data_IF_753469774614
#
_entry.id   IF_753469774614
#
_cell.length_a   1.000
_cell.length_b   1.000
_cell.length_c   1.000
_cell.angle_alpha   90.00
_cell.angle_beta   90.00
_cell.angle_gamma   90.00
#
_symmetry.space_group_name_H-M   'P 1'
#
loop_
_entity.id
_entity.type
_entity.pdbx_description
1 polymer ?
#
# COMPACT_ATOMS: atom_id res chain seq x y z
N UNK A 1 -36.22 12.67 -22.23
CA UNK A 1 -36.49 11.47 -20.91
C UNK A 1 -35.18 11.24 -20.61
N UNK A 2 -34.85 11.59 -19.57
CA UNK A 2 -33.48 10.59 -19.34
C UNK A 2 -33.94 9.60 -18.68
N UNK A 3 -33.66 8.48 -18.98
CA UNK A 3 -33.83 7.01 -18.35
C UNK A 3 -33.39 7.54 -17.24
N UNK A 4 -34.43 7.16 -16.23
CA UNK A 4 -34.03 6.61 -14.83
C UNK A 4 -33.09 5.39 -14.91
N UNK A 5 -32.10 5.72 -15.10
CA UNK A 5 -30.82 4.73 -15.81
C UNK A 5 -30.55 4.32 -13.44
N UNK A 6 -30.35 3.15 -13.72
CA UNK A 6 -29.85 2.19 -12.67
C UNK A 6 -28.71 2.81 -12.13
N UNK A 7 -28.63 3.37 -10.84
CA UNK A 7 -27.43 3.92 -10.34
C UNK A 7 -26.18 3.70 -10.38
N UNK A 8 -25.53 3.94 -10.56
CA UNK A 8 -23.93 3.22 -10.80
C UNK A 8 -23.07 4.01 -10.01
N UNK A 9 -22.61 3.37 -8.68
CA UNK A 9 -21.43 3.19 -8.04
C UNK A 9 -20.03 2.80 -8.77
N UNK A 10 -19.34 3.67 -9.06
CA UNK A 10 -18.14 3.06 -9.43
C UNK A 10 -16.99 3.58 -8.28
N UNK A 11 -16.42 2.51 -7.97
CA UNK A 11 -15.19 2.55 -6.46
C UNK A 11 -14.00 2.48 -6.94
N UNK A 12 -12.47 2.55 -6.41
CA UNK A 12 -11.30 2.19 -6.81
C UNK A 12 -11.15 1.78 -5.52
N UNK A 13 -10.48 0.18 -5.36
CA UNK A 13 -9.95 -0.24 -4.22
C UNK A 13 -8.20 -0.02 -4.20
N UNK A 14 -7.52 0.18 -3.24
CA UNK A 14 -6.45 0.22 -2.83
C UNK A 14 -6.12 -0.70 -1.99
N UNK A 15 -5.65 -2.12 -2.12
CA UNK A 15 -5.92 -3.24 -1.01
C UNK A 15 -4.68 -3.69 -0.73
N UNK A 16 -3.60 -2.74 0.41
CA UNK A 16 -2.55 -2.90 1.03
C UNK A 16 -2.10 -3.36 2.14
N UNK A 17 -1.62 -3.95 2.46
CA UNK A 17 -0.85 -4.70 3.56
C UNK A 17 -0.74 -4.13 4.89
N UNK A 18 -0.85 -2.76 4.92
CA UNK A 18 -0.83 -1.98 6.67
C UNK A 18 -2.04 -1.05 6.43
N UNK A 19 -2.18 -0.57 5.36
CA UNK A 19 -3.60 0.44 5.04
C UNK A 19 -4.55 0.02 3.63
N UNK A 20 -5.28 -0.04 3.87
CA UNK A 20 -6.40 0.03 2.81
C UNK A 20 -6.98 1.30 2.19
N UNK A 21 -7.11 1.70 0.90
CA UNK A 21 -8.21 2.74 0.78
C UNK A 21 -8.66 2.87 -0.19
N UNK A 22 -9.78 3.11 -0.30
CA UNK A 22 -11.59 3.61 -1.24
C UNK A 22 -11.45 4.94 -1.45
N UNK A 23 -11.37 4.90 -2.83
CA UNK A 23 -12.20 6.04 -3.82
C UNK A 23 -12.91 5.48 -4.04
N UNK A 24 -14.14 7.12 -4.32
CA UNK A 24 -15.62 6.15 -4.86
C UNK A 24 -16.72 7.38 -5.97
N UNK A 25 -17.31 7.14 -6.85
CA UNK A 25 -17.51 8.45 -7.36
C UNK A 25 -18.70 9.44 -6.77
N UNK A 26 -19.16 8.71 -5.92
CA UNK A 26 -19.94 9.90 -5.01
C UNK A 26 -18.70 11.44 -4.18
N UNK A 27 -18.06 10.68 -4.52
CA UNK A 27 -16.75 12.03 -3.84
C UNK A 27 -16.11 11.65 -2.09
N UNK A 28 -16.55 10.18 -1.74
CA UNK A 28 -15.96 9.26 -0.99
C UNK A 28 -14.76 9.03 -1.01
N UNK A 29 -13.37 9.43 0.10
CA UNK A 29 -12.37 8.72 0.00
C UNK A 29 -11.90 8.18 1.62
N UNK A 30 -11.58 7.14 2.26
CA UNK A 30 -11.87 6.93 3.19
C UNK A 30 -9.95 5.52 2.99
N UNK A 31 -9.31 6.10 4.56
CA UNK A 31 -8.54 5.46 4.39
C UNK A 31 -8.19 4.43 6.07
N UNK A 32 -8.40 3.19 5.77
CA UNK A 32 -8.45 2.14 7.11
C UNK A 32 -7.19 1.36 7.02
N UNK A 33 -6.40 1.66 8.44
CA UNK A 33 -5.17 0.77 8.61
C UNK A 33 -6.06 -0.78 8.23
N UNK A 34 -5.07 -1.87 7.55
CA UNK A 34 -5.72 -3.32 7.09
C UNK A 34 -5.29 -4.63 8.29
N UNK A 35 -6.45 -3.87 9.19
CA UNK A 35 -6.87 -4.65 10.77
C UNK A 35 -8.28 -4.87 10.67
N UNK A 36 -8.16 -6.48 11.38
CA UNK A 36 -9.86 -7.24 11.71
C UNK A 36 -9.71 -7.20 12.57
N UNK A 37 -10.64 -7.23 13.89
CA UNK A 37 -10.25 -7.99 15.38
C UNK A 37 -11.97 -7.94 15.46
N UNK A 38 -11.84 -9.70 16.24
CA UNK A 38 -13.21 -10.17 16.86
C UNK A 38 -13.01 -9.72 18.23
N UNK A 39 -13.89 -9.85 19.42
CA UNK A 39 -13.80 -10.39 20.45
C UNK A 39 -13.41 -11.15 21.04
N UNK A 40 -12.05 -11.54 21.49
CA UNK A 40 -11.42 -13.10 22.56
C UNK A 40 -12.97 -13.66 23.20
N UNK A 41 -13.59 -12.95 23.79
CA UNK A 41 -14.73 -13.76 24.82
C UNK A 41 -16.12 -13.14 25.25
N UNK A 42 -16.70 -13.88 25.80
CA UNK A 42 -17.90 -12.97 26.12
C UNK A 42 -17.35 -11.79 27.04
N UNK A 43 -16.65 -11.61 27.63
CA UNK A 43 -16.19 -10.38 28.50
C UNK A 43 -16.17 -9.00 27.62
N UNK A 44 -15.22 -9.55 26.64
CA UNK A 44 -14.66 -8.11 25.54
C UNK A 44 -15.72 -8.20 24.58
N UNK A 45 -16.75 -8.86 24.22
CA UNK A 45 -18.14 -8.71 23.46
C UNK A 45 -18.97 -7.83 24.00
N UNK A 46 -19.33 -7.80 25.33
CA UNK A 46 -20.10 -7.37 25.95
C UNK A 46 -19.32 -5.92 26.24
N UNK A 47 -17.84 -5.12 26.41
CA UNK A 47 -17.36 -4.33 26.75
C UNK A 47 -17.27 -3.50 25.30
N UNK A 48 -17.14 -4.48 24.69
CA UNK A 48 -16.70 -3.67 23.17
C UNK A 48 -18.51 -3.40 22.35
N UNK A 49 -19.16 -3.89 22.73
CA UNK A 49 -20.70 -3.81 22.10
C UNK A 49 -20.79 -4.24 20.88
N UNK A 50 -19.67 -4.65 20.18
CA UNK A 50 -19.62 -4.47 18.48
C UNK A 50 -18.81 -5.92 18.27
N UNK A 51 -19.29 -7.08 17.24
CA UNK A 51 -19.01 -8.24 17.04
C UNK A 51 -17.76 -8.28 15.93
N UNK A 52 -17.33 -7.42 15.30
CA UNK A 52 -16.20 -6.93 14.98
C UNK A 52 -15.25 -5.48 15.19
N UNK A 53 -14.16 -4.87 15.01
CA UNK A 53 -13.81 -4.08 14.81
C UNK A 53 -12.44 -3.79 13.82
N UNK A 54 -12.85 -2.58 12.85
CA UNK A 54 -12.02 -2.60 11.84
C UNK A 54 -10.74 -1.38 11.99
N UNK A 55 -9.68 -1.23 11.38
CA UNK A 55 -8.68 -0.32 11.56
C UNK A 55 -8.42 -0.01 12.96
N UNK A 56 -8.39 1.25 13.07
CA UNK A 56 -7.91 2.10 13.92
C UNK A 56 -8.55 1.64 15.39
N UNK A 57 -9.72 1.21 15.44
CA UNK A 57 -10.22 0.81 16.50
C UNK A 57 -10.13 -0.84 17.13
N UNK A 58 -9.92 -1.46 16.13
CA UNK A 58 -9.35 -2.62 16.01
C UNK A 58 -7.91 -2.57 17.11
N UNK A 59 -6.91 -1.81 16.64
CA UNK A 59 -5.57 -1.59 16.94
C UNK A 59 -5.49 -1.13 18.25
N UNK A 60 -6.37 -0.10 18.74
CA UNK A 60 -6.80 0.60 20.12
C UNK A 60 -7.52 -0.96 21.03
N UNK A 61 -8.15 -1.44 20.57
CA UNK A 61 -8.63 -2.60 21.39
C UNK A 61 -8.22 -3.89 21.26
N UNK A 62 -6.47 -3.96 20.61
CA UNK A 62 -6.09 -5.36 20.39
C UNK A 62 -6.07 -6.18 21.47
N UNK A 63 -5.88 -5.90 23.21
CA UNK A 63 -5.73 -6.80 24.00
C UNK A 63 -7.12 -7.37 24.39
N UNK A 64 -7.95 -6.87 23.77
CA UNK A 64 -9.65 -7.35 23.71
C UNK A 64 -9.85 -8.27 22.78
N UNK A 65 -9.37 -8.28 21.35
CA UNK A 65 -9.70 -8.44 20.43
C UNK A 65 -8.61 -10.16 20.00
N UNK A 66 -9.35 -11.32 19.28
CA UNK A 66 -8.01 -11.84 18.44
C UNK A 66 -8.29 -11.12 16.89
N UNK A 67 -7.00 -10.26 16.83
CA UNK A 67 -6.53 -9.30 15.93
C UNK A 67 -5.75 -9.71 14.60
N UNK A 68 -6.00 -9.86 13.49
CA UNK A 68 -6.16 -10.12 12.39
C UNK A 68 -5.09 -9.23 11.38
N UNK A 69 -3.87 -9.27 10.42
CA UNK A 69 -3.75 -8.44 9.52
C UNK A 69 -3.92 -9.77 8.23
N UNK A 70 -5.01 -9.40 7.68
CA UNK A 70 -5.50 -10.67 6.40
C UNK A 70 -4.24 -10.62 5.49
N UNK A 71 -3.67 -9.64 5.14
CA UNK A 71 -2.57 -9.33 4.12
C UNK A 71 -1.26 -9.38 4.50
N UNK A 72 -0.33 -10.42 4.19
CA UNK A 72 0.88 -10.42 4.27
C UNK A 72 1.89 -10.70 3.02
N UNK A 73 2.95 -9.49 2.85
CA UNK A 73 3.73 -9.45 1.36
C UNK A 73 2.49 -9.10 0.43
N UNK A 74 1.56 -8.56 0.30
CA UNK A 74 0.64 -8.11 -0.54
C UNK A 74 -0.08 -9.66 -0.87
N UNK A 75 -0.17 -10.43 -0.33
CA UNK A 75 -0.46 -11.76 -0.05
C UNK A 75 -1.88 -12.00 0.36
N UNK A 76 -3.20 -12.49 -0.30
CA UNK A 76 -4.13 -12.90 1.13
C UNK A 76 -3.67 -14.36 1.98
N UNK A 77 -3.77 -14.33 2.86
CA UNK A 77 -2.94 -15.70 3.59
C UNK A 77 -4.10 -16.79 3.47
N UNK A 78 -3.61 -17.36 2.65
CA UNK A 78 -4.92 -18.50 2.11
C UNK A 78 -4.37 -19.86 3.82
N UNK A 79 -5.51 -21.08 3.73
CA UNK A 79 -5.49 -22.23 3.96
C UNK A 79 -5.54 -21.62 5.53
N UNK A 80 -6.22 -20.76 5.91
CA UNK A 80 -6.69 -20.37 7.64
C UNK A 80 -8.23 -20.12 7.19
N UNK A 81 -9.01 -20.21 7.42
CA UNK A 81 -10.17 -19.80 7.18
C UNK A 81 -10.77 -18.45 7.43
N UNK A 82 -10.23 -18.38 8.67
CA UNK A 82 -10.33 -16.92 9.59
C UNK A 82 -9.96 -15.74 8.77
N UNK A 83 -8.67 -16.05 7.77
CA UNK A 83 -8.02 -14.77 7.55
C UNK A 83 -8.87 -14.39 5.64
N UNK A 84 -9.07 -15.84 5.07
CA UNK A 84 -10.62 -15.58 3.80
C UNK A 84 -11.63 -14.42 4.14
N UNK A 85 -11.61 -14.98 5.76
CA UNK A 85 -13.08 -14.16 6.27
C UNK A 85 -12.70 -12.63 6.73
N UNK A 86 -11.61 -12.54 6.73
CA UNK A 86 -11.03 -11.05 7.42
C UNK A 86 -10.78 -10.35 6.40
N UNK A 87 -10.43 -10.82 4.65
CA UNK A 87 -10.55 -9.90 3.76
C UNK A 87 -11.83 -10.10 3.16
N UNK A 88 -12.67 -10.51 3.52
CA UNK A 88 -14.23 -10.53 3.04
C UNK A 88 -14.88 -9.31 3.89
N UNK A 89 -14.42 -9.09 4.85
CA UNK A 89 -14.78 -8.53 6.03
C UNK A 89 -14.29 -6.69 6.11
N UNK A 90 -13.12 -7.33 5.49
CA UNK A 90 -12.59 -5.74 5.50
C UNK A 90 -12.96 -5.24 4.08
N UNK A 91 -12.98 -5.67 3.47
CA UNK A 91 -13.47 -5.63 1.76
C UNK A 91 -14.78 -5.13 1.72
N UNK A 92 -15.53 -5.50 2.63
CA UNK A 92 -17.09 -5.07 2.94
C UNK A 92 -17.18 -4.28 3.55
N UNK A 93 -16.05 -3.72 4.42
CA UNK A 93 -16.17 -2.46 5.40
C UNK A 93 -15.66 -1.60 4.48
N UNK A 94 -15.14 -1.65 3.65
CA UNK A 94 -14.24 -0.49 2.70
C UNK A 94 -15.41 0.04 1.62
N UNK A 95 -16.34 -1.42 1.06
CA UNK A 95 -17.25 -0.86 0.70
C UNK A 95 -18.09 0.03 0.81
N UNK A 96 -18.47 -0.47 2.20
CA UNK A 96 -19.22 0.15 3.26
C UNK A 96 -19.54 1.90 3.79
N UNK A 97 -18.45 1.86 3.58
CA UNK A 97 -17.75 3.15 4.20
C UNK A 97 -17.89 4.63 2.72
N UNK A 98 -18.28 4.12 1.30
CA UNK A 98 -18.62 4.76 -0.02
C UNK A 98 -19.99 5.15 0.22
N UNK A 99 -20.59 4.65 1.35
CA UNK A 99 -22.35 4.86 1.75
C UNK A 99 -22.90 4.28 0.42
N UNK A 100 -23.17 2.93 0.04
CA UNK A 100 -24.16 2.54 -1.48
C UNK A 100 -25.24 2.39 -0.97
N UNK A 101 -26.25 3.16 -2.06
CA UNK A 101 -27.62 2.72 -1.52
C UNK A 101 -28.34 1.36 -2.18
N UNK A 102 -29.04 1.42 -1.80
CA UNK A 102 -29.69 -0.41 -2.26
C UNK A 102 -29.79 -0.86 -3.47
N UNK A 103 -30.48 0.32 -4.18
CA UNK A 103 -30.50 0.12 -5.90
C UNK A 103 -28.83 0.67 -6.75
N UNK A 104 -28.24 0.76 -5.90
CA UNK A 104 -26.69 1.47 -6.66
C UNK A 104 -26.48 -0.21 -6.92
N UNK A 105 -25.79 -0.13 -8.70
CA UNK A 105 -24.83 -1.23 -9.02
C UNK A 105 -23.23 -0.68 -8.40
N UNK A 106 -22.59 -1.73 -7.68
CA UNK A 106 -21.31 -1.18 -7.51
C UNK A 106 -20.20 -1.81 -8.81
N UNK A 107 -19.61 -0.92 -9.38
CA UNK A 107 -18.48 -1.23 -10.21
C UNK A 107 -17.07 -1.25 -9.69
N UNK A 108 -16.62 -2.20 -9.53
CA UNK A 108 -15.19 -1.80 -8.50
C UNK A 108 -13.86 -2.53 -9.18
N UNK A 109 -12.77 -1.47 -8.64
CA UNK A 109 -11.15 -2.09 -9.71
C UNK A 109 -10.40 -2.34 -8.17
N UNK A 110 -9.80 -3.28 -8.43
CA UNK A 110 -8.90 -3.48 -6.91
C UNK A 110 -7.77 -3.68 -7.33
N UNK A 111 -7.10 -2.80 -7.10
CA UNK A 111 -5.17 -2.60 -7.20
C UNK A 111 -4.77 -3.78 -5.95
N UNK A 112 -3.64 -4.52 -6.71
CA UNK A 112 -3.27 -5.57 -6.07
C UNK A 112 -1.64 -5.50 -6.51
N UNK A 113 -0.70 -6.01 -5.48
CA UNK A 113 0.69 -6.26 -6.31
C UNK A 113 0.87 -7.13 -7.49
N UNK A 114 1.87 -6.47 -7.92
CA UNK A 114 2.51 -7.03 -9.83
C UNK A 114 2.03 -8.70 -9.68
N UNK A 115 3.13 -8.94 -8.83
CA UNK A 115 3.91 -10.51 -8.79
C UNK A 115 2.76 -11.26 -8.05
N UNK A 116 1.38 -11.01 -7.49
CA UNK A 116 0.48 -11.98 -6.77
C UNK A 116 -0.93 -11.19 -7.52
N UNK A 117 -0.90 -10.84 -8.59
CA UNK A 117 -1.82 -10.51 -9.10
C UNK A 117 -2.77 -11.63 -9.35
N UNK A 118 -2.36 -12.95 -9.87
CA UNK A 118 -2.75 -14.09 -10.70
C UNK A 118 -3.57 -14.57 -9.12
N UNK A 119 -2.85 -14.95 -7.94
CA UNK A 119 -3.90 -15.74 -6.81
C UNK A 119 -4.06 -14.75 -6.30
N UNK A 120 -4.46 -13.64 -5.97
CA UNK A 120 -5.13 -12.65 -5.25
C UNK A 120 -6.88 -12.64 -6.27
N UNK A 121 -6.39 -12.65 -7.69
CA UNK A 121 -7.65 -12.38 -8.29
C UNK A 121 -8.80 -12.80 -7.88
N UNK A 122 -8.52 -14.45 -8.08
CA UNK A 122 -9.54 -15.50 -7.29
C UNK A 122 -9.89 -15.13 -5.82
N UNK A 123 -8.93 -15.00 -4.75
CA UNK A 123 -9.11 -14.63 -3.56
C UNK A 123 -10.42 -13.50 -3.63
N UNK A 124 -9.59 -12.40 -4.45
CA UNK A 124 -10.37 -11.22 -3.98
C UNK A 124 -11.74 -11.48 -4.90
N UNK A 125 -12.20 -12.02 -5.87
CA UNK A 125 -13.57 -12.27 -6.26
C UNK A 125 -14.47 -13.07 -5.66
N UNK A 126 -13.98 -13.77 -4.73
CA UNK A 126 -14.46 -14.85 -4.08
C UNK A 126 -14.67 -13.71 -2.68
N UNK A 127 -14.13 -12.74 -1.88
CA UNK A 127 -14.24 -11.87 -1.32
C UNK A 127 -15.39 -10.74 -1.18
N UNK A 128 -15.05 -10.35 -3.07
CA UNK A 128 -16.23 -9.37 -3.25
C UNK A 128 -17.90 -9.95 -3.48
N UNK A 129 -17.53 -10.76 -3.89
CA UNK A 129 -19.17 -11.44 -3.81
C UNK A 129 -20.20 -11.35 -3.47
N UNK A 130 -21.04 -11.06 -3.44
CA UNK A 130 -22.55 -10.47 -3.27
C UNK A 130 -22.03 -8.84 -2.54
N UNK A 131 -20.87 -8.21 -2.44
CA UNK A 131 -20.94 -6.76 -2.90
C UNK A 131 -20.98 -5.97 -3.68
N UNK A 132 -20.37 -6.37 -4.70
CA UNK A 132 -20.37 -5.52 -5.96
C UNK A 132 -20.64 -5.99 -7.60
N UNK A 133 -21.39 -5.69 -8.16
CA UNK A 133 -22.15 -5.87 -9.30
C UNK A 133 -21.02 -6.62 -10.64
N UNK A 134 -19.99 -5.82 -10.81
CA UNK A 134 -18.75 -6.18 -11.56
C UNK A 134 -17.36 -5.58 -11.17
N UNK A 135 -16.42 -6.35 -11.28
CA UNK A 135 -14.91 -6.16 -10.75
C UNK A 135 -13.78 -6.33 -11.81
N UNK A 136 -12.66 -5.99 -11.48
CA UNK A 136 -11.85 -5.53 -12.25
C UNK A 136 -10.31 -5.52 -11.48
N UNK A 137 -9.68 -6.44 -11.06
CA UNK A 137 -8.60 -6.29 -10.84
C UNK A 137 -7.40 -6.14 -11.42
N UNK A 138 -6.68 -4.94 -10.98
CA UNK A 138 -5.46 -4.68 -11.33
C UNK A 138 -4.10 -4.36 -10.43
N UNK A 139 -2.72 -4.04 -11.23
CA UNK A 139 -1.88 -4.17 -10.34
C UNK A 139 -1.69 -2.49 -9.81
N UNK A 140 -1.07 -2.44 -8.57
CA UNK A 140 -1.43 -1.09 -7.88
C UNK A 140 -0.38 -0.22 -8.57
N UNK A 141 1.07 -0.26 -9.17
CA UNK A 141 1.67 0.88 -9.95
C UNK A 141 1.13 0.92 -11.51
N UNK A 142 0.16 -0.29 -12.03
CA UNK A 142 -0.11 -0.02 -13.12
C UNK A 142 -1.86 1.62 -12.97
N UNK A 143 -2.22 0.76 -11.50
CA UNK A 143 -4.01 2.53 -11.34
C UNK A 143 -2.94 3.78 -10.76
N UNK A 144 -1.75 3.64 -10.12
CA UNK A 144 -1.29 5.19 -10.45
C UNK A 144 -1.02 5.39 -11.14
N UNK A 145 -0.19 4.98 -12.16
CA UNK A 145 -0.01 5.43 -13.33
C UNK A 145 -1.36 5.57 -14.39
N UNK A 146 -2.18 5.21 -14.71
CA UNK A 146 -3.27 5.56 -15.04
C UNK A 146 -3.96 6.60 -14.47
N UNK A 147 -3.99 6.70 -12.75
CA UNK A 147 -4.38 8.12 -12.08
C UNK A 147 -3.47 9.28 -12.39
N UNK A 148 -2.53 9.15 -12.76
CA UNK A 148 -1.27 10.53 -13.73
C UNK A 148 -1.60 10.46 -15.08
N UNK A 149 -1.95 10.01 -15.86
CA UNK A 149 -2.17 9.16 -17.28
C UNK A 149 -0.85 9.49 -17.60
N UNK A 150 0.34 8.61 -17.26
CA UNK A 150 1.21 8.03 -17.15
C UNK A 150 1.68 6.97 -17.51
N UNK A 151 0.80 6.56 -18.90
CA UNK A 151 0.47 5.39 -19.69
C UNK A 151 1.87 4.97 -20.61
N UNK A 152 2.76 5.75 -20.95
CA UNK A 152 3.68 5.49 -21.48
C UNK A 152 5.29 6.49 -21.55
N UNK A 153 6.19 5.65 -21.54
CA UNK A 153 7.36 5.91 -20.72
C UNK A 153 7.82 6.23 -19.83
N UNK A 154 7.34 6.04 -18.56
CA UNK A 154 7.14 5.78 -16.97
C UNK A 154 7.35 4.31 -16.46
N UNK A 155 8.55 4.77 -15.74
CA UNK A 155 9.12 4.14 -14.42
C UNK A 155 7.82 3.79 -13.27
N UNK A 156 7.13 3.31 -12.97
CA UNK A 156 6.36 3.51 -11.75
C UNK A 156 7.01 2.41 -10.00
N UNK A 157 7.32 3.37 -9.10
CA UNK A 157 7.83 2.36 -8.23
C UNK A 157 6.90 2.37 -6.48
N UNK A 158 6.03 1.39 -6.76
CA UNK A 158 4.91 1.73 -5.08
C UNK A 158 5.75 1.26 -4.13
N UNK A 159 6.07 1.47 -3.16
CA UNK A 159 6.41 1.68 -1.99
C UNK A 159 5.63 1.28 -0.58
N UNK A 160 5.37 -0.18 -0.47
CA UNK A 160 4.04 -0.27 0.34
C UNK A 160 4.57 -0.76 1.37
N UNK A 161 3.85 -1.42 2.84
CA UNK A 161 4.15 -1.69 3.66
C UNK A 161 5.41 -3.54 3.49
N UNK A 162 4.21 -4.15 2.66
CA UNK A 162 4.68 -5.63 2.30
C UNK A 162 5.84 -5.91 1.45
N UNK A 163 5.45 -4.99 0.36
CA UNK A 163 5.84 -5.04 -0.83
C UNK A 163 6.50 -3.82 -1.87
N UNK A 164 7.31 -3.74 -2.61
CA UNK A 164 8.03 -2.55 -3.18
C UNK A 164 7.39 -3.32 -4.81
N UNK A 165 6.37 -2.63 -5.45
CA UNK A 165 6.13 -2.88 -6.65
C UNK A 165 6.45 -2.17 -7.79
N UNK A 166 6.93 -2.95 -9.14
CA UNK A 166 7.37 -2.12 -10.29
C UNK A 166 6.63 -2.05 -11.22
N UNK A 167 6.81 -1.27 -12.00
CA UNK A 167 5.97 -1.12 -13.56
C UNK A 167 6.74 -0.28 -14.35
N UNK A 168 7.08 -0.85 -15.68
CA UNK A 168 7.28 -0.03 -16.62
C UNK A 168 6.05 0.36 -17.93
N UNK A 169 5.81 1.36 -17.77
CA UNK A 169 4.37 1.74 -18.93
C UNK A 169 4.98 2.13 -20.07
N UNK A 170 4.26 1.75 -21.12
CA UNK A 170 5.40 1.82 -22.63
C UNK A 170 3.67 2.24 -23.60
N UNK A 171 2.48 2.04 -23.41
CA UNK A 171 1.18 2.51 -24.43
C UNK A 171 0.65 1.00 -24.43
N UNK A 172 0.75 0.60 -23.86
CA UNK A 172 0.07 -1.01 -23.30
C UNK A 172 -0.39 -1.61 -22.07
N UNK A 173 -1.31 -2.60 -22.19
CA UNK A 173 -1.25 -2.97 -20.85
C UNK A 173 -0.06 -3.71 -20.28
N UNK A 174 0.54 -3.51 -18.91
CA UNK A 174 1.68 -4.06 -18.83
C UNK A 174 1.69 -5.55 -18.66
N UNK A 175 2.47 -6.56 -19.31
CA UNK A 175 2.63 -7.97 -18.97
C UNK A 175 3.29 -8.10 -18.05
N UNK A 176 3.76 -9.14 -17.38
CA UNK A 176 4.57 -10.16 -16.28
C UNK A 176 5.87 -9.65 -16.60
N UNK A 177 6.55 -9.36 -17.61
CA UNK A 177 8.14 -8.81 -17.73
C UNK A 177 7.95 -7.64 -17.85
N UNK A 178 6.88 -6.87 -17.39
CA UNK A 178 7.22 -5.28 -17.32
C UNK A 178 7.03 -4.77 -16.10
N UNK A 179 7.38 -5.73 -15.44
CA UNK A 179 6.35 -5.65 -13.39
C UNK A 179 7.75 -6.48 -12.98
N UNK A 180 7.92 -6.29 -11.27
CA UNK A 180 8.49 -6.77 -10.40
C UNK A 180 7.77 -6.81 -8.94
N UNK A 181 8.07 -7.29 -8.18
CA UNK A 181 7.50 -7.40 -7.18
C UNK A 181 8.76 -8.01 -5.99
N UNK A 182 9.17 -7.08 -5.41
CA UNK A 182 10.10 -7.11 -4.01
C UNK A 182 9.44 -7.08 -2.41
N UNK A 183 10.24 -8.24 -1.98
CA UNK A 183 9.76 -7.95 -0.16
C UNK A 183 10.32 -7.15 0.62
N UNK A 184 11.86 -6.67 0.29
CA UNK A 184 12.20 -5.43 1.26
C UNK A 184 11.08 -3.82 1.07
N UNK A 185 10.32 -4.19 2.10
CA UNK A 185 9.87 -2.81 1.82
C UNK A 185 9.52 -2.58 3.42
N UNK A 186 8.56 -1.88 3.77
CA UNK A 186 8.42 -0.89 4.83
C UNK A 186 8.03 -1.89 5.77
N UNK A 187 7.89 -2.96 6.06
CA UNK A 187 7.31 -3.75 7.18
C UNK A 187 9.10 -4.27 7.56
N UNK A 188 10.07 -4.62 6.41
CA UNK A 188 11.36 -5.04 6.42
C UNK A 188 11.96 -3.65 7.21
N UNK A 189 12.01 -2.55 6.96
CA UNK A 189 12.32 -1.39 7.45
C UNK A 189 12.17 -1.62 9.10
N UNK A 190 10.85 -1.57 9.71
CA UNK A 190 10.70 -2.00 10.98
C UNK A 190 11.17 -3.09 11.78
N UNK A 191 11.11 -3.82 10.98
CA UNK A 191 12.23 -5.54 11.55
C UNK A 191 13.79 -4.91 11.91
N UNK A 192 14.54 -4.01 10.75
CA UNK A 192 15.41 -3.24 10.63
C UNK A 192 15.67 -2.67 11.81
N UNK A 193 14.79 -1.52 11.97
CA UNK A 193 14.56 -0.70 12.88
C UNK A 193 14.50 -1.28 14.28
N UNK A 194 13.82 -1.93 14.49
CA UNK A 194 13.29 -3.04 15.89
C UNK A 194 14.51 -3.52 16.46
N UNK A 195 15.64 -4.03 15.52
CA UNK A 195 16.83 -4.83 15.53
C UNK A 195 18.02 -4.08 16.00
N UNK A 196 17.93 -2.80 15.32
CA UNK A 196 19.02 -2.06 16.10
C UNK A 196 18.79 -1.09 17.33
N UNK A 197 17.67 -0.60 17.63
CA UNK A 197 17.22 -0.75 18.80
C UNK A 197 17.45 -0.85 19.83
N UNK A 198 16.79 -2.51 19.23
CA UNK A 198 17.11 -3.63 20.49
C UNK A 198 18.94 -3.76 20.83
N UNK A 199 19.64 -3.42 19.58
CA UNK A 199 21.30 -3.50 19.86
C UNK A 199 21.72 -2.52 20.63
N UNK A 200 21.54 -1.43 20.42
CA UNK A 200 21.81 0.23 21.23
C UNK A 200 21.02 0.46 22.19
N UNK A 201 19.99 -0.32 22.39
CA UNK A 201 19.46 0.16 24.01
C UNK A 201 18.53 -0.97 24.37
N UNK A 202 19.38 -1.84 24.91
CA UNK A 202 19.12 -3.16 25.48
C UNK A 202 17.87 -3.23 26.53
N UNK A 203 18.24 -2.40 27.28
CA UNK A 203 17.14 -1.93 28.61
C UNK A 203 15.79 -1.17 28.13
N UNK A 204 15.58 -0.90 26.82
CA UNK A 204 14.38 -0.25 26.84
C UNK A 204 13.45 -1.11 26.11
N UNK A 205 12.41 -0.98 26.58
CA UNK A 205 11.22 -1.75 26.47
C UNK A 205 10.54 -0.57 24.95
N UNK A 206 9.77 -1.60 23.75
CA UNK A 206 9.25 -1.02 22.72
C UNK A 206 8.95 -2.22 22.30
N UNK A 207 7.47 -1.81 21.26
CA UNK A 207 7.20 -3.01 20.42
C UNK A 207 6.93 -2.65 19.19
N UNK A 208 6.52 -3.52 17.95
CA UNK A 208 6.71 -3.28 16.81
C UNK A 208 5.63 -2.06 16.20
N UNK A 209 4.73 -1.83 16.69
CA UNK A 209 3.47 -0.63 16.91
C UNK A 209 4.38 0.63 16.94
N UNK A 210 5.40 0.81 18.36
CA UNK A 210 6.03 2.07 18.49
C UNK A 210 6.97 2.39 17.16
N UNK A 211 7.87 1.30 16.91
CA UNK A 211 8.90 0.97 15.84
C UNK A 211 8.23 1.60 14.45
N UNK A 212 7.28 1.14 14.44
CA UNK A 212 6.36 1.84 12.94
C UNK A 212 5.94 3.40 13.19
N UNK A 213 5.06 3.40 14.09
CA UNK A 213 5.05 4.96 14.29
C UNK A 213 5.94 6.11 14.47
N UNK A 214 7.43 5.82 14.82
CA UNK A 214 8.62 6.17 14.92
C UNK A 214 9.13 6.18 13.07
N UNK A 215 9.46 5.25 12.80
CA UNK A 215 9.16 5.21 11.18
C UNK A 215 8.44 6.27 10.93
N UNK A 216 7.27 6.02 10.70
CA UNK A 216 6.02 6.94 10.12
C UNK A 216 6.05 8.57 9.97
N UNK A 217 6.65 8.79 11.20
CA UNK A 217 6.58 10.14 12.03
C UNK A 217 7.93 10.86 11.73
N UNK A 218 9.21 10.23 11.49
CA UNK A 218 10.65 10.35 11.35
C UNK A 218 11.37 9.98 9.95
N UNK A 219 10.87 9.01 9.45
CA UNK A 219 11.72 8.30 8.40
C UNK A 219 12.50 9.31 7.26
N UNK A 220 13.76 9.55 7.12
CA UNK A 220 15.05 9.92 6.09
C UNK A 220 15.53 8.90 5.53
N UNK A 221 16.01 9.17 4.45
CA UNK A 221 17.35 8.38 4.05
C UNK A 221 18.15 10.05 3.01
N UNK A 222 19.67 9.81 3.64
CA UNK A 222 20.33 10.80 2.70
C UNK A 222 21.01 11.19 3.91
N UNK A 223 20.59 12.90 4.20
CA UNK A 223 21.17 13.80 4.92
C UNK A 223 19.97 13.63 6.33
N UNK A 224 20.74 13.90 7.79
CA UNK A 224 19.61 13.98 8.59
C UNK A 224 19.13 15.95 8.62
N UNK A 225 17.87 16.43 8.77
CA UNK A 225 17.66 17.70 9.57
C UNK A 225 18.20 17.88 10.73
N UNK A 226 18.68 17.05 11.56
CA UNK A 226 18.46 16.91 12.79
C UNK A 226 18.73 15.35 13.43
N UNK A 227 18.79 15.60 14.87
CA UNK A 227 18.65 14.38 15.71
C UNK A 227 17.35 14.50 15.84
N UNK A 228 16.96 12.61 15.93
CA UNK A 228 15.90 12.18 16.10
C UNK A 228 15.55 11.60 17.51
N UNK A 229 14.90 12.06 18.50
CA UNK A 229 14.76 11.77 19.58
C UNK A 229 13.25 11.01 19.87
N UNK A 230 13.12 9.94 20.50
CA UNK A 230 12.31 9.41 21.29
C UNK A 230 12.22 8.86 22.27
N UNK A 231 11.07 8.96 23.11
CA UNK A 231 11.08 8.70 24.53
C UNK A 231 10.45 6.74 24.82
N UNK A 232 11.86 6.30 24.98
CA UNK A 232 11.39 4.69 24.95
C UNK A 232 10.96 4.38 26.85
N UNK A 233 10.30 3.39 27.24
CA UNK A 233 10.36 2.79 28.21
C UNK A 233 11.29 1.91 28.83
N UNK A 234 11.95 2.72 29.83
CA UNK A 234 13.43 1.57 30.49
C UNK A 234 12.71 1.68 31.98
N UNK A 235 12.95 0.48 33.02
CA UNK A 235 12.56 0.50 34.23
C UNK A 235 11.11 1.13 34.19
N UNK A 236 10.04 1.37 33.57
CA UNK A 236 8.79 1.92 33.68
C UNK A 236 9.27 3.44 33.67
N UNK A 237 9.67 4.09 33.07
CA UNK A 237 10.09 5.42 33.24
C UNK A 237 10.24 6.05 31.70
N UNK A 238 10.07 6.95 31.22
CA UNK A 238 10.16 7.49 29.56
C UNK A 238 11.61 8.07 29.81
N UNK A 239 12.34 7.64 28.87
CA UNK A 239 13.65 8.37 28.76
C UNK A 239 14.00 8.25 27.50
N UNK A 240 14.45 9.81 27.07
CA UNK A 240 14.70 10.25 25.84
C UNK A 240 15.64 9.46 25.07
N UNK A 241 15.57 8.80 23.77
CA UNK A 241 16.90 7.99 23.11
C UNK A 241 17.24 8.64 21.79
N UNK A 242 18.26 9.30 21.34
CA UNK A 242 18.64 9.92 19.76
C UNK A 242 18.90 8.26 19.22
N UNK A 243 17.87 8.02 18.16
CA UNK A 243 17.40 7.08 17.17
C UNK A 243 17.82 7.16 15.64
N UNK A 244 18.14 8.40 15.51
CA UNK A 244 18.65 9.42 14.14
C UNK A 244 19.29 7.91 13.30
N UNK A 245 20.59 7.53 13.96
CA UNK A 245 21.51 6.58 13.11
C UNK A 245 20.60 5.20 12.58
N UNK A 246 20.20 4.83 13.73
CA UNK A 246 19.25 3.23 13.49
C UNK A 246 18.15 3.78 12.57
N UNK A 247 17.76 4.55 12.81
CA UNK A 247 16.07 4.88 12.07
C UNK A 247 16.52 5.39 10.39
N UNK A 248 18.08 5.82 10.07
CA UNK A 248 18.46 6.31 8.64
C UNK A 248 19.07 4.56 8.56
N UNK A 249 19.75 3.86 8.77
CA UNK A 249 20.26 2.60 8.71
C UNK A 249 19.02 2.50 8.21
N UNK A 250 18.07 2.01 8.59
CA UNK A 250 16.47 1.07 8.97
C UNK A 250 16.19 1.48 7.12
N UNK A 251 15.96 2.65 7.16
CA UNK A 251 15.14 3.14 6.20
C UNK A 251 15.79 2.97 4.77
N UNK A 252 17.29 3.51 5.22
CA UNK A 252 18.07 3.00 3.93
C UNK A 252 18.54 1.49 3.23
N UNK A 253 18.10 0.35 4.32
CA UNK A 253 18.42 -0.91 4.14
C UNK A 253 17.87 -1.13 3.16
N UNK A 254 16.58 -0.63 2.19
CA UNK A 254 15.47 -1.12 0.83
C UNK A 254 16.01 -0.65 -0.21
N UNK A 255 16.91 0.48 0.22
CA UNK A 255 17.63 1.31 -1.28
C UNK A 255 18.17 0.43 -2.34
N UNK A 256 19.19 -0.49 -2.07
CA UNK A 256 19.90 -1.08 -2.69
C UNK A 256 18.98 -1.95 -3.87
N UNK A 257 18.26 -3.11 -3.14
CA UNK A 257 17.18 -3.97 -3.50
C UNK A 257 16.32 -2.98 -4.91
N UNK A 258 15.84 -1.39 -4.50
CA UNK A 258 14.93 -0.68 -5.04
C UNK A 258 15.93 0.03 -6.42
N UNK A 259 16.66 -0.01 -6.47
CA UNK A 259 17.86 0.82 -7.25
C UNK A 259 18.36 0.02 -8.53
N UNK A 260 18.59 -1.43 -7.80
CA UNK A 260 19.20 -2.40 -8.95
C UNK A 260 17.72 -3.44 -9.86
N UNK A 261 16.64 -3.55 -9.00
CA UNK A 261 15.36 -3.97 -9.56
C UNK A 261 15.05 -2.83 -10.66
N UNK A 262 15.21 -1.42 -10.75
CA UNK A 262 14.71 -0.26 -11.25
C UNK A 262 15.64 -0.48 -12.52
N UNK A 263 17.11 -0.17 -12.26
CA UNK A 263 18.39 -0.76 -13.06
C UNK A 263 17.74 -1.81 -14.07
N UNK A 264 17.31 -2.68 -13.32
CA UNK A 264 17.30 -3.82 -14.13
C UNK A 264 16.19 -3.81 -15.23
N UNK A 265 14.79 -3.32 -14.81
CA UNK A 265 13.98 -3.41 -15.59
C UNK A 265 14.04 -2.11 -16.79
N UNK A 266 14.80 -1.38 -16.34
CA UNK A 266 15.08 0.01 -17.81
C UNK A 266 16.08 -0.68 -18.22
N UNK A 267 17.11 -1.07 -18.01
CA UNK A 267 17.90 -1.91 -18.92
C UNK A 267 17.06 -3.24 -20.24
N UNK A 268 16.36 -3.64 -19.86
CA UNK A 268 15.40 -4.61 -20.75
C UNK A 268 14.86 -3.81 -21.29
N UNK A 269 14.54 -2.61 -22.02
CA UNK A 269 14.38 -1.74 -23.37
C UNK A 269 15.86 -1.19 -24.02
N UNK A 270 15.06 -0.97 -25.65
CA UNK A 270 15.72 -0.29 -26.31
C UNK A 270 16.95 1.03 -25.97
N UNK A 271 17.81 1.30 -26.25
CA UNK A 271 18.39 2.83 -25.58
C UNK A 271 17.66 3.88 -25.84
N UNK A 272 16.97 3.81 -26.83
CA UNK A 272 16.00 5.34 -27.22
C UNK A 272 14.60 5.02 -26.35
N UNK A 273 14.44 3.89 -25.69
CA UNK A 273 13.32 3.90 -24.94
C UNK A 273 13.93 4.13 -23.24
N UNK A 274 14.69 3.38 -23.02
CA UNK A 274 15.55 4.00 -21.91
C UNK A 274 15.46 4.96 -21.26
N UNK A 275 15.87 6.26 -22.67
CA UNK A 275 16.47 7.74 -22.52
C UNK A 275 14.88 8.15 -22.15
N UNK A 276 13.92 8.17 -22.33
CA UNK A 276 12.23 8.41 -21.99
C UNK A 276 12.14 8.14 -21.00
N UNK A 277 12.21 6.82 -20.49
CA UNK A 277 11.91 5.86 -19.16
C UNK A 277 12.39 6.83 -18.23
N UNK A 278 13.60 6.88 -18.13
CA UNK A 278 14.47 7.13 -16.97
C UNK A 278 14.17 8.83 -16.55
N UNK A 279 13.32 9.34 -17.37
CA UNK A 279 12.96 10.80 -17.39
C UNK A 279 11.54 10.80 -16.79
N UNK A 280 10.92 9.97 -16.33
CA UNK A 280 9.58 9.32 -15.74
C UNK A 280 9.67 8.90 -14.89
N UNK A 281 10.14 8.71 -13.64
CA UNK A 281 10.35 7.54 -12.19
C UNK A 281 9.45 8.04 -11.87
N UNK A 282 8.68 7.23 -11.06
CA UNK A 282 7.63 7.55 -10.08
C UNK A 282 7.73 6.92 -8.55
N UNK A 283 7.64 8.05 -8.13
CA UNK A 283 7.39 6.80 -6.56
C UNK A 283 6.45 7.04 -6.24
N UNK A 284 5.58 6.03 -5.74
CA UNK A 284 4.13 5.93 -4.98
C UNK A 284 4.87 5.02 -3.59
N UNK A 285 2.92 5.05 -3.07
CA UNK A 285 2.70 4.44 -1.66
C UNK A 285 3.45 4.99 -0.58
N UNK A 286 2.84 4.54 0.70
CA UNK A 286 3.72 5.07 2.33
C UNK A 286 4.67 5.79 1.77
N UNK A 287 5.68 4.48 1.38
CA UNK A 287 7.38 4.73 1.55
C UNK A 287 7.76 5.75 0.73
N UNK A 288 6.82 6.51 -0.01
CA UNK A 288 7.23 7.95 -0.82
C UNK A 288 7.21 8.95 0.16
N UNK A 289 7.07 9.15 1.01
CA UNK A 289 6.79 10.12 2.14
C UNK A 289 7.88 10.04 2.99
N UNK A 290 9.12 8.89 2.78
CA UNK A 290 10.32 8.95 3.45
C UNK A 290 11.42 9.98 3.05
N UNK A 291 11.45 11.34 3.92
CA UNK A 291 12.07 12.37 3.84
C UNK A 291 13.48 12.27 2.77
N UNK A 292 13.66 12.77 1.58
CA UNK A 292 14.62 12.56 1.10
C UNK A 292 14.61 11.65 0.00
N UNK A 293 13.88 10.66 0.19
CA UNK A 293 13.49 9.48 -1.20
C UNK A 293 13.88 9.54 -2.58
N UNK A 294 13.12 10.67 -2.96
CA UNK A 294 12.96 10.97 -4.02
C UNK A 294 14.53 11.47 -4.88
N UNK A 295 15.45 12.57 -4.19
CA UNK A 295 16.20 12.71 -4.16
C UNK A 295 17.66 11.92 -3.95
N UNK A 296 17.58 10.99 -3.08
CA UNK A 296 17.80 9.77 -2.92
C UNK A 296 18.34 8.41 -4.21
N UNK A 297 17.40 8.18 -4.66
CA UNK A 297 17.11 7.65 -5.75
C UNK A 297 17.64 8.25 -6.84
N UNK A 298 17.08 9.86 -7.44
CA UNK A 298 17.72 9.93 -8.12
C UNK A 298 19.25 10.20 -9.02
N UNK A 299 19.77 10.31 -7.37
CA UNK A 299 21.35 10.23 -7.09
C UNK A 299 21.41 9.25 -7.82
N UNK A 300 21.08 8.02 -6.88
CA UNK A 300 21.93 6.53 -6.99
C UNK A 300 21.60 6.22 -8.53
N UNK A 301 20.43 6.35 -9.56
CA UNK A 301 20.15 5.99 -10.98
C UNK A 301 21.33 7.23 -11.58
N UNK A 302 21.31 8.26 -11.05
CA UNK A 302 22.53 9.12 -11.86
C UNK A 302 23.92 8.44 -12.15
N UNK A 303 24.60 7.68 -11.31
CA UNK A 303 25.28 6.81 -11.32
C UNK A 303 25.61 5.47 -12.64
N UNK A 304 24.14 5.46 -12.67
CA UNK A 304 24.10 4.43 -13.58
C UNK A 304 23.68 4.49 -14.94
N UNK A 305 22.68 5.54 -15.04
CA UNK A 305 22.18 5.87 -16.52
C UNK A 305 22.75 7.42 -16.62
N UNK A 306 23.12 7.91 -16.01
CA UNK A 306 23.39 9.50 -16.38
C UNK A 306 22.46 10.35 -15.89
N UNK A 307 21.55 11.51 -16.80
CA UNK A 307 20.62 11.56 -16.41
C UNK A 307 19.67 11.35 -16.39
N UNK A 308 18.68 11.35 -15.20
CA UNK A 308 17.69 11.04 -14.86
C UNK A 308 16.77 11.73 -13.68
N UNK A 309 15.07 11.46 -13.51
CA UNK A 309 14.48 12.00 -12.73
C UNK A 309 13.33 11.29 -12.02
N UNK A 310 13.29 11.62 -11.14
CA UNK A 310 12.39 10.86 -10.03
C UNK A 310 11.57 11.46 -8.91
N UNK A 311 10.53 11.74 -9.44
CA UNK A 311 9.16 12.30 -8.34
C UNK A 311 8.51 11.47 -7.59
N UNK A 312 7.96 12.08 -6.43
CA UNK A 312 6.85 11.60 -5.60
C UNK A 312 5.37 11.88 -6.01
N UNK A 313 4.60 10.97 -6.11
CA UNK A 313 3.61 11.19 -6.34
C UNK A 313 2.57 12.45 -4.89
N UNK A 314 2.07 13.03 -5.34
CA UNK A 314 1.36 14.40 -4.35
C UNK A 314 0.69 13.67 -3.14
N UNK A 315 -0.45 12.60 -3.67
CA UNK A 315 -1.32 12.12 -2.41
C UNK A 315 -0.76 10.30 -2.28
N UNK A 316 0.07 10.27 -2.25
CA UNK A 316 0.75 8.62 -1.94
C UNK A 316 -0.42 7.72 -1.21
N UNK A 317 -1.23 8.04 0.06
CA UNK A 317 -2.13 7.29 0.48
C UNK A 317 -3.57 6.88 -0.36
N UNK A 318 -3.81 7.33 -1.20
CA UNK A 318 -5.13 7.34 -2.16
C UNK A 318 -4.60 7.14 -3.57
N UNK A 319 -3.25 7.23 -4.39
CA UNK A 319 -2.37 7.66 -5.61
C UNK A 319 -3.66 6.00 -6.14
N UNK A 320 -3.41 4.95 -5.70
CA UNK A 320 -3.78 3.46 -5.61
C UNK A 320 -5.33 3.66 -6.34
N UNK A 321 -6.06 3.88 -5.24
CA UNK A 321 -7.20 4.18 -5.03
C UNK A 321 -8.18 5.32 -6.16
N UNK A 322 -7.32 6.44 -5.86
CA UNK A 322 -7.87 7.05 -7.09
C UNK A 322 -7.42 6.79 -8.86
N UNK A 323 -6.46 6.16 -8.75
CA UNK A 323 -6.20 5.76 -10.17
C UNK A 323 -7.18 4.93 -10.46
N UNK A 324 -7.35 3.66 -9.30
CA UNK A 324 -8.62 2.33 -9.57
C UNK A 324 -10.05 3.73 -10.02
N UNK A 325 -10.35 4.32 -9.30
CA UNK A 325 -11.42 5.05 -9.74
C UNK A 325 -11.55 5.48 -10.92
N UNK A 326 -10.26 6.25 -11.12
CA UNK A 326 -10.56 6.96 -12.54
C UNK A 326 -10.56 5.95 -13.75
N UNK A 327 -9.83 4.87 -13.49
CA UNK A 327 -10.31 3.51 -14.20
C UNK A 327 -11.24 3.33 -14.41
N UNK A 328 -12.35 3.06 -13.35
CA UNK A 328 -13.42 2.60 -13.32
C UNK A 328 -14.57 3.27 -14.47
N UNK A 329 -13.90 4.75 -14.00
CA UNK A 329 -14.80 6.05 -14.70
C UNK A 329 -15.15 5.56 -16.11
N UNK A 330 -13.18 5.44 -16.73
CA UNK A 330 -12.91 5.37 -18.32
C UNK A 330 -13.67 4.08 -18.89
N UNK A 331 -13.57 3.17 -18.32
CA UNK A 331 -13.82 1.67 -18.51
C UNK A 331 -15.26 1.25 -19.44
N UNK A 332 -14.79 1.22 -20.71
CA UNK A 332 -16.15 0.75 -21.66
C UNK A 332 -16.56 -0.50 -20.84
N UNK A 333 -18.07 -0.22 -21.21
CA UNK A 333 -19.09 -1.49 -20.56
C UNK A 333 -18.65 -2.84 -21.01
N UNK A 334 -17.97 -3.21 -21.99
CA UNK A 334 -17.65 -4.46 -22.22
C UNK A 334 -16.32 -5.33 -22.18
N UNK A 335 -15.82 -4.57 -20.88
CA UNK A 335 -14.60 -5.26 -20.49
C UNK A 335 -15.07 -5.57 -18.71
N UNK A 336 -16.37 -5.19 -18.61
CA UNK A 336 -17.02 -5.14 -17.18
C UNK A 336 -17.05 -6.93 -17.11
N UNK A 337 -16.10 -7.20 -15.83
CA UNK A 337 -16.00 -8.77 -15.85
C UNK A 337 -17.90 -8.97 -14.70
N UNK A 338 -19.32 -9.34 -15.12
CA UNK A 338 -19.96 -10.05 -14.30
C UNK A 338 -19.53 -10.76 -12.64
N UNK A 339 -19.94 -10.54 -12.09
CA UNK A 339 -19.58 -11.66 -10.66
C UNK A 339 -20.64 -12.63 -10.01
#
# INVERSE_FOLDING_TARGET
>A
MKQEGDSALYIGIDLGTSRSSISASNGTQELVESYIGWPRDFISAQVLGKDVLFGADALENRLSLDLYRPLERGVIKEGIERNEEAVRELIGHLISLAKPKKDHKIYAIVGVPSDTLKVNKLAIRKAVSGYVHSLMVVTEPFAVAYGMNLLNNAMMIDIGAGTVDFCIMHGAMPVEEDQKTIFTAGDYIDEQFSSYLSEKYPGSKFNMNMVRQFKEKYSFVGGAKGPVQVELPVEGKLVPHDITAELKRACESIMPAIIDTTAALIARFDPEFQGKIKQNIVVAGGGSQITGISEYLQNALKKIFGDCRVICVEDPLYAGSNGALKLALDMPAKYWEQI
#
